data_IF_975700006424
#
_entry.id   IF_975700006424
#
_cell.length_a   1.000
_cell.length_b   1.000
_cell.length_c   1.000
_cell.angle_alpha   90.00
_cell.angle_beta   90.00
_cell.angle_gamma   90.00
#
_symmetry.space_group_name_H-M   'P 1'
#
loop_
_entity.id
_entity.type
_entity.pdbx_description
1 polymer ?
#
# COMPACT_ATOMS: atom_id res chain seq x y z
N UNK A 1 -6.83 -18.53 -0.75
CA UNK A 1 -5.72 -18.33 0.10
C UNK A 1 -4.87 -18.52 -0.94
N UNK A 2 -4.16 -17.58 -1.46
CA UNK A 2 -3.08 -17.78 -2.37
C UNK A 2 -1.80 -18.48 -1.71
N UNK A 3 -1.47 -19.53 -1.37
CA UNK A 3 -0.25 -20.49 -0.45
C UNK A 3 1.01 -20.12 -1.47
N UNK A 4 1.45 -18.99 -1.68
CA UNK A 4 3.06 -18.54 -2.52
C UNK A 4 4.15 -19.20 -1.90
N UNK A 5 4.52 -20.49 -2.27
CA UNK A 5 6.05 -21.13 -1.73
C UNK A 5 6.70 -19.73 -1.73
N UNK A 6 7.35 -19.59 -0.35
CA UNK A 6 7.68 -18.44 0.53
C UNK A 6 9.45 -18.81 -0.33
N UNK A 7 9.82 -18.13 -1.34
CA UNK A 7 11.43 -18.25 -1.99
C UNK A 7 12.44 -17.92 -0.99
N UNK A 8 13.32 -17.94 0.13
CA UNK A 8 13.62 -18.07 1.21
C UNK A 8 15.17 -17.94 0.74
N UNK A 9 15.46 -18.56 -0.69
CA UNK A 9 17.12 -18.43 -1.35
C UNK A 9 17.66 -17.19 -1.12
N UNK A 10 19.02 -16.76 -1.26
CA UNK A 10 19.78 -15.80 -0.73
C UNK A 10 19.49 -15.03 -2.56
N UNK A 11 19.58 -13.51 -2.20
CA UNK A 11 19.43 -12.64 -3.70
C UNK A 11 20.32 -11.52 -3.52
N UNK A 12 20.37 -10.70 -4.84
CA UNK A 12 21.12 -9.72 -5.27
C UNK A 12 19.85 -8.70 -4.86
N UNK A 13 20.13 -7.57 -4.24
CA UNK A 13 19.26 -5.88 -4.84
C UNK A 13 19.96 -4.93 -5.41
N UNK A 14 19.74 -3.83 -6.36
CA UNK A 14 20.46 -2.49 -5.91
C UNK A 14 19.67 -1.48 -5.20
N UNK A 15 20.69 -1.00 -4.97
CA UNK A 15 20.28 0.54 -3.93
C UNK A 15 21.26 1.36 -3.70
N UNK A 16 21.26 2.91 -4.67
CA UNK A 16 21.82 3.62 -4.72
C UNK A 16 22.82 3.63 -6.06
N UNK A 17 22.46 2.36 -7.02
CA UNK A 17 23.51 2.15 -7.87
C UNK A 17 24.54 1.23 -7.29
N UNK A 18 24.22 0.52 -6.19
CA UNK A 18 25.33 -0.21 -5.69
C UNK A 18 24.43 -1.64 -5.39
N UNK A 19 24.97 -2.84 -6.31
CA UNK A 19 24.54 -4.32 -5.83
C UNK A 19 24.87 -4.68 -3.90
N UNK A 20 23.78 -5.23 -3.78
CA UNK A 20 23.81 -5.71 -2.02
C UNK A 20 23.10 -7.31 -2.17
N UNK A 21 24.10 -8.34 -1.49
CA UNK A 21 23.60 -9.37 -1.44
C UNK A 21 22.79 -9.35 0.39
N UNK A 22 22.10 -10.14 0.00
CA UNK A 22 20.77 -10.60 0.76
C UNK A 22 20.84 -11.86 1.36
N UNK A 23 21.42 -12.11 2.63
CA UNK A 23 21.93 -13.82 2.55
C UNK A 23 19.92 -13.97 3.50
N UNK A 24 19.51 -15.30 3.71
CA UNK A 24 18.56 -15.76 4.47
C UNK A 24 17.90 -14.63 6.43
N UNK A 25 19.15 -14.72 6.74
CA UNK A 25 19.13 -14.01 8.22
C UNK A 25 18.75 -12.24 7.91
N UNK A 26 19.16 -11.79 6.95
CA UNK A 26 19.08 -10.72 6.51
C UNK A 26 17.41 -10.25 6.44
N UNK A 27 17.24 -11.39 5.39
CA UNK A 27 15.61 -11.21 5.09
C UNK A 27 14.72 -12.15 6.32
N UNK A 28 15.05 -12.61 7.28
CA UNK A 28 14.30 -13.58 8.06
C UNK A 28 14.39 -12.07 9.27
N UNK A 29 14.95 -11.21 9.71
CA UNK A 29 15.24 -10.24 10.31
C UNK A 29 14.75 -8.89 9.89
N UNK A 30 14.57 -8.92 8.46
CA UNK A 30 14.14 -7.43 8.18
C UNK A 30 12.21 -7.55 8.88
N UNK A 31 12.28 -6.87 9.18
CA UNK A 31 10.78 -6.22 9.67
C UNK A 31 9.51 -6.41 8.60
N UNK A 32 9.90 -5.51 7.15
CA UNK A 32 9.15 -6.07 6.52
C UNK A 32 8.79 -7.34 5.72
N UNK A 33 10.08 -8.54 6.32
CA UNK A 33 9.70 -9.85 6.16
C UNK A 33 9.66 -9.92 4.61
N UNK A 34 9.12 -10.94 3.97
CA UNK A 34 9.27 -11.26 2.42
C UNK A 34 8.78 -10.12 1.19
N UNK A 35 8.58 -8.91 1.79
CA UNK A 35 8.27 -7.88 1.07
C UNK A 35 9.20 -7.89 0.19
N UNK A 36 10.61 -7.97 0.73
CA UNK A 36 11.51 -7.50 0.03
C UNK A 36 12.33 -8.39 -1.10
N UNK A 37 11.33 -9.40 -0.86
CA UNK A 37 11.97 -10.69 -2.33
C UNK A 37 11.17 -10.62 -3.52
N UNK A 38 10.00 -9.35 -3.61
CA UNK A 38 9.49 -8.72 -4.39
C UNK A 38 10.66 -7.86 -5.77
N UNK A 39 11.62 -7.17 -5.26
CA UNK A 39 12.72 -6.74 -5.75
C UNK A 39 13.89 -7.76 -5.87
N UNK A 40 13.77 -8.54 -5.98
CA UNK A 40 14.65 -9.63 -6.28
C UNK A 40 15.39 -9.68 -7.59
N UNK A 41 16.82 -9.04 -7.31
CA UNK A 41 17.82 -8.90 -9.02
C UNK A 41 17.22 -7.67 -9.34
N UNK A 42 16.93 -6.85 -8.52
CA UNK A 42 16.15 -5.44 -9.28
C UNK A 42 16.30 -3.69 -8.63
N UNK A 43 16.15 -3.14 -9.44
CA UNK A 43 16.76 -1.76 -8.67
C UNK A 43 15.34 -1.37 -7.41
N UNK A 44 15.67 -1.40 -6.18
CA UNK A 44 15.22 -1.06 -5.31
C UNK A 44 15.31 0.35 -4.49
N UNK A 45 15.88 1.05 -5.14
CA UNK A 45 15.56 2.12 -4.50
C UNK A 45 15.15 2.88 -3.98
N UNK A 46 14.09 3.47 -4.95
CA UNK A 46 12.95 3.85 -4.79
C UNK A 46 12.38 3.45 -3.50
N UNK A 47 11.75 2.08 -3.84
CA UNK A 47 11.23 1.50 -2.44
C UNK A 47 11.74 1.57 -1.39
N UNK A 48 13.41 1.48 -1.35
CA UNK A 48 13.65 1.48 -0.37
C UNK A 48 13.83 2.69 0.78
N UNK A 49 13.29 4.11 0.11
CA UNK A 49 13.38 4.91 0.61
C UNK A 49 12.32 5.77 0.98
N UNK A 50 11.03 5.17 0.05
CA UNK A 50 9.75 5.17 0.70
C UNK A 50 9.42 4.78 1.92
N UNK A 51 9.90 3.50 1.71
CA UNK A 51 9.47 2.66 3.32
C UNK A 51 10.47 2.95 4.31
N UNK A 52 11.38 3.19 4.20
CA UNK A 52 12.47 3.48 5.40
C UNK A 52 12.86 4.94 5.69
N UNK A 53 12.28 6.28 4.52
CA UNK A 53 12.09 7.74 5.20
C UNK A 53 12.67 7.91 6.32
N UNK A 54 11.84 7.45 7.99
CA UNK A 54 11.63 7.72 9.08
C UNK A 54 13.07 7.00 9.72
N UNK A 55 13.58 6.20 9.22
CA UNK A 55 14.13 5.22 10.01
C UNK A 55 15.98 5.49 9.98
N UNK A 56 16.79 6.23 10.87
CA UNK A 56 18.05 6.20 10.57
C UNK A 56 18.77 4.75 10.48
N UNK A 57 18.29 3.80 11.48
CA UNK A 57 19.09 2.71 11.75
C UNK A 57 19.15 1.67 10.31
N UNK A 58 17.80 2.11 9.32
CA UNK A 58 17.97 1.40 7.77
C UNK A 58 19.09 2.07 6.96
N UNK A 59 18.85 2.97 7.21
CA UNK A 59 20.10 4.32 6.33
C UNK A 59 21.65 3.25 6.67
N UNK A 60 21.89 3.39 8.08
CA UNK A 60 23.09 2.89 8.76
C UNK A 60 23.36 1.30 7.93
N UNK A 61 22.23 0.50 8.24
CA UNK A 61 22.46 -0.99 7.56
C UNK A 61 22.58 -0.80 6.34
N UNK A 62 22.01 0.19 5.28
CA UNK A 62 22.57 -0.04 4.22
C UNK A 62 23.69 0.25 3.53
N UNK A 63 24.02 1.47 4.58
CA UNK A 63 26.00 1.75 4.42
C UNK A 63 26.61 0.75 4.91
N UNK A 64 26.76 0.11 6.16
CA UNK A 64 27.33 -0.72 6.29
C UNK A 64 27.56 -2.33 5.25
N UNK A 65 26.26 -2.25 4.92
CA UNK A 65 25.97 -3.70 3.60
C UNK A 65 27.02 -3.12 2.17
N UNK A 66 26.59 -1.62 1.48
CA UNK A 66 27.20 -1.07 0.64
C UNK A 66 28.70 -1.31 1.03
N UNK A 67 29.25 -1.48 2.12
CA UNK A 67 30.49 -1.10 2.17
C UNK A 67 31.52 -2.28 1.76
N UNK A 68 30.60 -3.66 1.83
CA UNK A 68 30.76 -4.90 1.52
C UNK A 68 30.16 -5.53 0.24
N UNK A 69 29.76 -4.59 -0.52
CA UNK A 69 29.29 -4.74 -1.68
C UNK A 69 30.51 -5.18 -2.94
N UNK A 70 29.75 -6.47 -3.87
CA UNK A 70 30.63 -6.55 -4.83
C UNK A 70 30.52 -5.89 -6.32
N UNK A 71 31.13 -5.96 -7.16
CA UNK A 71 30.58 -5.80 -8.29
C UNK A 71 30.31 -6.90 -8.77
N UNK A 72 28.49 -7.26 -8.92
CA UNK A 72 27.81 -8.07 -9.33
C UNK A 72 27.02 -7.40 -10.82
N UNK A 73 27.29 -7.83 -11.47
CA UNK A 73 26.66 -7.88 -12.84
C UNK A 73 25.82 -8.90 -13.24
N UNK A 74 24.16 -8.74 -13.04
CA UNK A 74 23.69 -9.60 -13.20
C UNK A 74 23.47 -10.71 -14.63
N UNK A 75 23.97 -11.83 -14.38
CA UNK A 75 24.01 -12.86 -15.89
C UNK A 75 22.48 -13.40 -16.59
N UNK A 76 22.21 -12.59 -17.25
CA UNK A 76 20.91 -12.91 -18.22
C UNK A 76 19.69 -12.88 -17.63
N UNK A 77 18.83 -12.21 -18.49
CA UNK A 77 17.32 -11.77 -18.91
C UNK A 77 16.67 -12.44 -17.91
N UNK A 78 15.74 -11.94 -17.40
CA UNK A 78 14.86 -12.40 -16.56
C UNK A 78 13.34 -13.39 -17.61
N UNK A 79 14.01 -14.16 -16.77
CA UNK A 79 12.07 -14.54 -17.16
C UNK A 79 10.88 -14.42 -16.21
N UNK A 80 10.44 -12.53 -16.87
CA UNK A 80 9.29 -12.15 -16.01
C UNK A 80 8.50 -13.56 -16.03
N UNK A 81 8.07 -13.19 -14.89
CA UNK A 81 6.97 -14.40 -14.58
C UNK A 81 5.74 -13.67 -15.46
N UNK A 82 5.01 -14.73 -16.26
CA UNK A 82 4.09 -14.35 -17.15
C UNK A 82 3.19 -12.91 -16.73
N UNK A 83 2.95 -13.28 -15.40
CA UNK A 83 1.89 -12.49 -14.90
C UNK A 83 2.35 -11.46 -14.61
N UNK A 84 3.70 -10.83 -14.51
CA UNK A 84 4.62 -9.76 -14.20
C UNK A 84 4.06 -8.82 -15.83
N UNK A 85 4.30 -9.50 -16.79
CA UNK A 85 4.71 -9.00 -17.93
C UNK A 85 3.63 -8.00 -18.70
N UNK A 86 2.32 -8.91 -18.06
CA UNK A 86 0.90 -7.83 -18.34
C UNK A 86 1.48 -6.37 -17.95
N UNK A 87 1.99 -6.35 -16.31
CA UNK A 87 2.45 -4.84 -16.16
C UNK A 87 3.91 -4.56 -17.09
N UNK A 88 3.73 -4.28 -18.41
CA UNK A 88 4.38 -3.55 -19.25
C UNK A 88 4.98 -2.48 -18.41
N UNK A 89 6.68 -1.94 -18.11
CA UNK A 89 7.10 -0.61 -18.45
C UNK A 89 6.50 0.42 -19.05
N UNK A 90 5.35 0.15 -19.89
CA UNK A 90 4.70 1.10 -20.50
C UNK A 90 3.46 1.42 -19.25
N UNK A 91 3.02 0.96 -18.49
CA UNK A 91 1.54 1.36 -17.84
C UNK A 91 2.16 2.38 -16.55
N UNK A 92 3.62 2.07 -16.37
CA UNK A 92 4.58 2.58 -15.34
C UNK A 92 5.17 3.63 -16.10
N UNK A 93 5.40 4.45 -16.55
CA UNK A 93 5.94 5.32 -17.83
C UNK A 93 7.19 5.57 -17.29
N UNK A 94 8.34 5.31 -18.46
CA UNK A 94 9.92 5.99 -17.78
C UNK A 94 9.90 7.24 -17.16
N UNK A 95 10.13 7.49 -15.99
CA UNK A 95 10.29 8.72 -14.74
C UNK A 95 11.11 9.89 -15.22
N UNK A 96 11.65 9.58 -16.15
CA UNK A 96 12.27 10.29 -17.34
C UNK A 96 12.27 12.29 -17.26
N UNK A 97 11.10 12.27 -16.35
CA UNK A 97 10.49 13.72 -16.66
C UNK A 97 11.28 14.56 -16.17
N UNK A 98 11.85 15.43 -17.37
CA UNK A 98 12.30 16.66 -17.36
C UNK A 98 11.82 17.62 -16.14
N UNK A 99 12.24 18.27 -15.57
CA UNK A 99 12.08 19.08 -14.75
C UNK A 99 10.73 20.23 -14.78
N UNK A 100 10.82 20.90 -16.18
CA UNK A 100 9.65 21.39 -16.62
C UNK A 100 8.80 21.03 -16.26
N UNK A 101 8.40 19.63 -17.08
CA UNK A 101 7.31 18.64 -17.27
C UNK A 101 6.96 18.25 -15.97
N UNK A 102 7.72 17.80 -14.61
CA UNK A 102 7.32 18.26 -13.14
C UNK A 102 6.81 19.41 -12.76
N UNK A 103 6.94 20.21 -13.19
CA UNK A 103 6.93 22.04 -12.85
C UNK A 103 5.16 21.74 -13.20
N UNK A 104 5.28 21.22 -14.40
CA UNK A 104 3.65 21.14 -15.66
C UNK A 104 2.79 20.12 -14.41
N UNK A 105 3.40 19.54 -14.46
CA UNK A 105 2.69 17.97 -13.92
C UNK A 105 1.98 18.91 -12.22
N UNK A 106 2.94 18.93 -11.34
CA UNK A 106 2.42 19.63 -10.06
C UNK A 106 1.91 21.02 -10.53
N UNK A 107 2.01 21.70 -11.24
CA UNK A 107 1.29 23.08 -11.84
C UNK A 107 -0.44 22.45 -11.45
N UNK A 108 -0.50 21.55 -12.78
CA UNK A 108 -1.23 20.93 -13.16
C UNK A 108 -2.31 20.01 -11.73
N UNK A 109 -1.66 18.84 -11.62
CA UNK A 109 -1.83 18.91 -9.81
C UNK A 109 -2.57 20.05 -8.81
N UNK A 110 -2.15 20.45 -8.73
CA UNK A 110 -2.50 21.72 -7.95
C UNK A 110 -3.32 22.69 -8.16
N UNK A 111 -3.64 23.25 -9.63
CA UNK A 111 -4.51 23.28 -10.11
C UNK A 111 -6.03 22.43 -9.73
N UNK A 112 -5.41 21.15 -10.36
CA UNK A 112 -6.96 20.56 -9.57
C UNK A 112 -7.64 20.54 -8.31
N UNK A 113 -6.29 20.36 -7.23
CA UNK A 113 -6.45 20.65 -5.99
C UNK A 113 -6.62 22.11 -5.89
N UNK A 114 -6.95 22.33 -5.99
CA UNK A 114 -6.66 24.02 -5.80
C UNK A 114 -7.64 25.01 -7.15
N UNK A 115 -8.02 24.05 -7.32
CA UNK A 115 -9.82 24.85 -7.81
C UNK A 115 -9.86 25.04 -6.31
N UNK A 116 -9.52 26.42 -5.94
CA UNK A 116 -9.61 27.29 -4.86
C UNK A 116 -10.39 27.24 -4.20
N UNK A 117 -11.74 27.22 -4.74
CA UNK A 117 -13.03 26.84 -4.46
C UNK A 117 -13.28 25.70 -3.71
N UNK A 118 -13.25 24.30 -4.54
CA UNK A 118 -13.56 23.09 -4.30
C UNK A 118 -12.77 22.97 -3.08
N UNK A 119 -11.29 23.05 -3.14
CA UNK A 119 -10.53 22.92 -1.38
C UNK A 119 -10.51 23.65 -0.26
N UNK A 120 -11.15 25.14 -0.38
CA UNK A 120 -11.32 25.92 0.63
C UNK A 120 -12.71 25.41 1.11
N UNK A 121 -13.70 24.96 0.26
CA UNK A 121 -15.71 24.40 0.38
C UNK A 121 -14.86 23.02 1.26
N UNK A 122 -14.03 22.18 0.63
CA UNK A 122 -14.13 20.83 1.41
C UNK A 122 -13.99 21.33 2.99
N UNK A 123 -12.20 21.83 3.61
CA UNK A 123 -11.91 22.50 4.22
C UNK A 123 -13.01 23.37 5.21
N UNK A 124 -13.52 24.42 4.89
CA UNK A 124 -14.36 24.96 5.50
C UNK A 124 -15.61 24.16 5.67
N UNK A 125 -16.12 23.05 4.92
CA UNK A 125 -16.90 22.10 5.50
C UNK A 125 -16.57 20.91 6.47
N UNK A 126 -15.12 20.87 7.02
CA UNK A 126 -14.74 20.14 7.66
C UNK A 126 -14.87 18.46 7.31
N UNK A 127 -14.75 18.09 6.22
CA UNK A 127 -14.39 16.93 5.23
C UNK A 127 -13.64 16.49 5.29
N UNK A 128 -12.16 17.13 5.87
CA UNK A 128 -11.26 16.39 6.20
C UNK A 128 -10.87 16.07 7.45
N UNK A 129 -11.68 16.81 8.75
CA UNK A 129 -11.63 16.27 9.76
C UNK A 129 -12.71 14.92 9.99
N UNK A 130 -11.97 14.25 11.16
CA UNK A 130 -12.49 12.92 11.69
C UNK A 130 -13.86 14.15 12.53
N UNK A 131 -15.05 13.31 12.19
CA UNK A 131 -16.90 13.44 12.72
C UNK A 131 -16.64 12.00 13.72
N UNK A 132 -16.66 12.64 15.00
CA UNK A 132 -17.03 11.42 15.72
C UNK A 132 -19.08 10.47 15.82
N UNK A 133 -19.67 12.13 15.11
CA UNK A 133 -20.81 11.53 14.88
C UNK A 133 -20.73 10.80 13.57
N UNK A 134 -20.35 10.79 12.51
CA UNK A 134 -20.52 10.23 11.08
C UNK A 134 -19.89 8.65 11.47
N UNK A 135 -18.82 7.98 12.34
CA UNK A 135 -18.72 7.00 13.20
C UNK A 135 -19.26 6.29 13.51
N UNK A 136 -20.13 7.19 14.86
CA UNK A 136 -21.38 6.74 16.02
C UNK A 136 -22.62 6.50 14.80
N UNK A 137 -23.27 7.47 14.36
CA UNK A 137 -23.93 6.67 12.88
C UNK A 137 -23.82 5.37 12.12
N UNK A 138 -22.09 5.24 11.53
CA UNK A 138 -21.69 4.00 11.26
C UNK A 138 -21.40 3.03 11.46
N UNK A 139 -21.79 3.06 13.02
CA UNK A 139 -21.78 1.87 14.18
C UNK A 139 -23.45 1.56 14.44
N UNK A 140 -24.28 2.31 15.02
CA UNK A 140 -25.37 2.41 15.07
C UNK A 140 -26.28 1.73 13.64
N UNK A 141 -25.94 2.02 12.38
CA UNK A 141 -26.41 1.43 11.11
C UNK A 141 -25.69 -0.03 11.16
N UNK A 142 -24.78 -0.38 11.17
CA UNK A 142 -24.30 -1.92 11.54
C UNK A 142 -24.96 -2.33 12.17
N UNK A 143 -25.21 -1.92 13.45
CA UNK A 143 -26.28 -2.72 14.47
C UNK A 143 -27.47 -2.66 14.16
N UNK A 144 -28.02 -1.85 13.69
CA UNK A 144 -29.62 -1.98 12.91
C UNK A 144 -29.65 -2.70 12.20
N UNK A 145 -28.49 -3.25 11.01
CA UNK A 145 -28.67 -4.24 10.30
C UNK A 145 -28.32 -5.23 10.48
N UNK A 146 -27.37 -5.61 11.36
CA UNK A 146 -27.59 -7.06 12.45
C UNK A 146 -28.99 -7.44 13.18
N UNK A 147 -29.24 -6.74 14.00
CA UNK A 147 -30.54 -6.87 14.26
C UNK A 147 -31.70 -7.15 13.33
N UNK A 148 -32.01 -6.09 12.21
CA UNK A 148 -32.70 -6.64 11.48
C UNK A 148 -32.48 -7.89 10.45
N UNK A 149 -31.30 -8.50 10.29
CA UNK A 149 -31.14 -9.94 9.52
C UNK A 149 -31.34 -10.71 10.36
N UNK A 150 -31.24 -10.69 11.81
CA UNK A 150 -31.90 -11.36 12.98
C UNK A 150 -33.15 -11.40 12.98
N UNK A 151 -33.89 -10.42 13.12
CA UNK A 151 -35.16 -10.43 13.04
C UNK A 151 -35.73 -10.63 12.04
N UNK A 152 -35.32 -10.62 10.22
CA UNK A 152 -35.63 -11.86 9.30
C UNK A 152 -35.32 -13.22 9.30
N UNK A 153 -34.39 -13.43 10.38
CA UNK A 153 -33.80 -15.04 10.39
C UNK A 153 -35.19 -15.87 11.33
N UNK A 154 -35.45 -15.03 12.11
CA UNK A 154 -36.79 -15.25 13.28
C UNK A 154 -38.08 -15.48 12.21
N UNK A 155 -38.51 -14.74 11.52
CA UNK A 155 -39.62 -14.88 10.41
C UNK A 155 -39.34 -16.14 9.10
N UNK A 156 -38.73 -16.60 9.28
CA UNK A 156 -37.89 -17.69 8.45
C UNK A 156 -37.55 -17.51 7.05
N UNK A 157 -37.17 -16.29 6.80
CA UNK A 157 -36.96 -15.11 5.48
C UNK A 157 -35.28 -15.70 4.99
N UNK A 158 -34.96 -16.73 5.16
CA UNK A 158 -33.70 -17.48 5.49
C UNK A 158 -32.86 -16.26 4.49
N UNK A 159 -33.42 -15.96 3.11
CA UNK A 159 -32.45 -15.59 1.71
C UNK A 159 -32.51 -13.90 1.97
N UNK A 160 -33.46 -13.59 2.84
CA UNK A 160 -33.49 -12.02 2.96
C UNK A 160 -32.49 -11.68 4.14
N UNK A 161 -32.49 -12.69 5.38
CA UNK A 161 -31.71 -12.48 6.33
C UNK A 161 -30.19 -12.48 5.81
N UNK A 162 -29.98 -13.21 5.40
CA UNK A 162 -28.25 -13.84 4.41
C UNK A 162 -28.05 -12.15 3.53
N UNK A 163 -28.89 -11.73 2.65
CA UNK A 163 -28.28 -10.55 1.72
C UNK A 163 -27.95 -9.47 3.06
N UNK A 164 -28.97 -9.50 3.63
CA UNK A 164 -28.91 -7.69 4.68
C UNK A 164 -27.67 -8.47 5.78
N UNK A 165 -27.71 -9.52 5.96
CA UNK A 165 -26.48 -10.05 6.88
C UNK A 165 -25.01 -9.38 6.06
N UNK A 166 -25.12 -10.23 4.81
CA UNK A 166 -23.91 -9.99 3.93
C UNK A 166 -23.67 -8.20 3.77
N UNK A 167 -24.76 -7.49 3.73
CA UNK A 167 -24.41 -6.52 4.00
C UNK A 167 -24.02 -5.33 5.31
N UNK A 168 -24.39 -6.27 6.70
CA UNK A 168 -24.39 -5.62 7.91
C UNK A 168 -22.38 -5.93 7.44
N UNK A 169 -22.14 -7.00 7.18
CA UNK A 169 -20.70 -7.56 7.53
C UNK A 169 -19.32 -6.72 5.99
N UNK A 170 -20.29 -6.22 5.30
CA UNK A 170 -19.88 -5.09 4.47
C UNK A 170 -19.80 -4.01 5.16
N UNK A 171 -20.44 -3.65 5.77
CA UNK A 171 -20.42 -1.74 6.43
C UNK A 171 -19.30 -2.10 7.74
N UNK A 172 -19.13 -3.06 8.50
CA UNK A 172 -18.07 -3.45 9.34
C UNK A 172 -16.68 -3.50 8.95
N UNK A 173 -16.52 -4.23 7.83
CA UNK A 173 -15.47 -4.04 6.76
C UNK A 173 -15.23 -3.20 6.18
N UNK A 174 -15.81 -2.41 5.55
CA UNK A 174 -15.12 -0.79 5.65
C UNK A 174 -14.85 -0.43 6.69
N UNK A 175 -15.70 -0.13 8.31
CA UNK A 175 -15.56 0.44 9.25
C UNK A 175 -13.86 0.16 9.83
N UNK A 176 -13.38 -0.97 9.73
CA UNK A 176 -12.01 -1.52 10.44
C UNK A 176 -10.98 -1.09 9.09
N UNK A 177 -11.39 -0.88 8.14
CA UNK A 177 -10.69 -0.67 6.99
C UNK A 177 -9.94 1.44 7.31
N UNK A 178 -11.05 1.92 7.58
CA UNK A 178 -11.30 3.31 7.75
C UNK A 178 -10.18 3.71 9.22
N UNK A 179 -10.59 2.79 10.11
CA UNK A 179 -9.72 2.56 11.43
C UNK A 179 -8.32 2.31 11.28
N UNK A 180 -8.11 1.66 10.53
CA UNK A 180 -6.55 1.13 9.81
C UNK A 180 -5.71 2.05 9.30
N UNK A 181 -6.68 3.19 8.67
CA UNK A 181 -5.79 3.60 7.96
C UNK A 181 -5.76 5.45 8.60
N UNK A 182 -6.07 4.98 10.16
CA UNK A 182 -6.17 5.72 11.06
C UNK A 182 -6.89 7.46 10.61
N UNK A 183 -7.61 7.34 9.91
CA UNK A 183 -8.80 8.49 9.46
C UNK A 183 -9.19 9.18 10.39
N UNK A 184 -9.60 8.23 11.66
CA UNK A 184 -10.84 8.49 12.65
C UNK A 184 -9.40 9.44 14.39
N UNK A 185 -8.33 9.34 14.02
CA UNK A 185 -7.12 9.93 14.70
C UNK A 185 -6.51 11.19 14.29
N UNK A 186 -6.91 11.64 12.94
CA UNK A 186 -6.03 13.23 12.72
C UNK A 186 -7.40 14.37 13.60
#
# INVERSE_FOLDING_TARGET
>A
MVIRQVITEPFHIKINGKWLYIDQETLAKHPGGIAMTAYRETDATTAFHIFHSGSKLAYQMITEMSANSVDYEPTKEQEVSETLSVLSDEVVGSWNLDEQRIETINRNFNRFRMKKFCKLQMRKLGFFEASNTFYFRKICEAIGLLSLAIFFQLQQRFVLSALILGLAWQQLGWLIHEYAHHQHFR
#
